data_IF_498873609928
#
_entry.id   IF_498873609928
#
_cell.length_a   1.000
_cell.length_b   1.000
_cell.length_c   1.000
_cell.angle_alpha   90.00
_cell.angle_beta   90.00
_cell.angle_gamma   90.00
#
_symmetry.space_group_name_H-M   'P 1'
#
loop_
_entity.id
_entity.type
_entity.pdbx_description
1 polymer ?
#
# COMPACT_ATOMS: atom_id res chain seq x y z
N UNK A 1 -29.46 -6.60 7.54
CA UNK A 1 -30.42 -7.86 8.31
C UNK A 1 -29.57 -8.19 9.87
N UNK A 2 -30.46 -7.93 10.52
CA UNK A 2 -30.03 -8.37 11.93
C UNK A 2 -31.35 -9.22 11.95
N UNK A 3 -31.02 -10.40 12.27
CA UNK A 3 -32.15 -11.67 13.00
C UNK A 3 -32.42 -11.28 14.37
N UNK A 4 -33.45 -10.65 14.99
CA UNK A 4 -34.04 -10.81 16.43
C UNK A 4 -33.41 -11.51 17.16
N UNK A 5 -32.41 -12.53 17.18
CA UNK A 5 -31.88 -13.41 18.05
C UNK A 5 -29.82 -13.52 17.55
N UNK A 6 -29.70 -11.94 17.95
CA UNK A 6 -28.19 -11.74 17.90
C UNK A 6 -27.18 -12.52 16.63
N UNK A 7 -28.00 -13.51 15.46
CA UNK A 7 -26.98 -13.42 14.82
C UNK A 7 -26.18 -12.82 13.86
N UNK A 8 -25.26 -12.26 13.65
CA UNK A 8 -25.27 -11.68 12.42
C UNK A 8 -25.48 -12.47 11.52
N UNK A 9 -26.47 -11.53 10.57
CA UNK A 9 -26.50 -12.00 8.98
C UNK A 9 -25.45 -12.00 7.93
N UNK A 10 -24.43 -12.52 7.89
CA UNK A 10 -23.27 -13.32 6.74
C UNK A 10 -23.16 -11.56 6.01
N UNK A 11 -22.35 -10.36 6.46
CA UNK A 11 -22.34 -9.31 5.64
C UNK A 11 -20.84 -9.58 5.55
N UNK A 12 -20.47 -9.90 3.87
CA UNK A 12 -19.30 -9.61 3.53
C UNK A 12 -19.11 -7.49 3.27
N UNK A 13 -18.20 -6.96 3.60
CA UNK A 13 -17.42 -5.54 3.42
C UNK A 13 -16.84 -5.50 4.85
N UNK A 14 -16.65 -3.79 4.81
CA UNK A 14 -16.45 -3.52 5.77
C UNK A 14 -16.78 -3.44 6.76
N UNK A 15 -16.41 -3.23 8.25
CA UNK A 15 -17.09 -2.88 9.60
C UNK A 15 -16.26 -1.97 10.25
N UNK A 16 -16.43 -1.49 11.06
CA UNK A 16 -15.61 -0.17 11.91
C UNK A 16 -16.05 0.04 13.50
N UNK A 17 -15.08 -0.36 14.30
CA UNK A 17 -16.19 0.49 15.78
C UNK A 17 -15.56 1.54 16.09
N UNK A 18 -16.71 2.44 16.98
CA UNK A 18 -16.50 4.23 16.87
C UNK A 18 -17.46 4.19 17.77
N UNK A 19 -16.89 4.78 18.82
CA UNK A 19 -17.25 4.86 20.63
C UNK A 19 -18.27 3.85 20.37
N UNK A 20 -17.30 2.44 21.10
CA UNK A 20 -17.78 0.89 21.35
C UNK A 20 -19.50 0.59 20.48
N UNK A 21 -19.58 1.14 19.65
CA UNK A 21 -20.84 1.02 17.91
C UNK A 21 -20.12 0.16 16.88
N UNK A 22 -20.63 -0.45 16.40
CA UNK A 22 -20.16 -1.43 15.15
C UNK A 22 -20.85 -0.75 14.03
N UNK A 23 -20.37 0.02 13.06
CA UNK A 23 -21.00 0.22 12.04
C UNK A 23 -20.34 -0.28 10.62
N UNK A 24 -21.22 -0.33 9.11
CA UNK A 24 -20.83 -0.24 7.92
C UNK A 24 -19.41 0.92 8.12
N UNK A 25 -18.66 0.41 7.06
CA UNK A 25 -17.82 1.35 6.62
C UNK A 25 -16.96 1.21 5.52
N UNK A 26 -16.33 2.42 5.12
CA UNK A 26 -15.84 1.90 3.82
C UNK A 26 -14.65 3.05 3.79
N UNK A 27 -13.57 3.45 3.28
CA UNK A 27 -12.79 4.38 3.11
C UNK A 27 -13.70 5.28 2.37
N UNK A 28 -13.11 6.62 3.18
CA UNK A 28 -13.76 7.88 2.74
C UNK A 28 -13.13 8.61 1.62
N UNK A 29 -13.94 8.64 0.35
CA UNK A 29 -13.31 8.99 -1.16
C UNK A 29 -12.71 10.61 -0.88
N UNK A 30 -11.39 10.70 -0.85
CA UNK A 30 -11.00 11.97 -1.10
C UNK A 30 -11.03 13.02 0.50
N UNK A 31 -10.97 12.22 1.17
CA UNK A 31 -11.08 12.68 2.80
C UNK A 31 -9.73 11.64 3.31
N UNK A 32 -9.29 10.80 2.68
CA UNK A 32 -8.01 10.26 3.32
C UNK A 32 -7.06 10.60 4.33
N UNK A 33 -7.02 10.33 5.59
CA UNK A 33 -7.00 9.16 5.67
C UNK A 33 -8.25 8.78 6.67
N UNK A 34 -9.47 8.98 6.39
CA UNK A 34 -10.77 9.02 6.79
C UNK A 34 -11.56 7.77 6.60
N UNK A 35 -12.33 6.86 7.40
CA UNK A 35 -13.17 6.44 7.03
C UNK A 35 -14.57 6.49 7.57
N UNK A 36 -15.54 6.61 6.14
CA UNK A 36 -16.53 6.72 6.08
C UNK A 36 -17.83 5.86 6.91
N UNK A 37 -18.57 6.09 7.77
CA UNK A 37 -19.24 5.43 8.69
C UNK A 37 -21.04 5.36 8.24
N UNK A 38 -21.44 4.40 7.76
CA UNK A 38 -22.78 4.04 6.95
C UNK A 38 -23.47 3.59 8.19
N UNK A 39 -24.48 3.96 8.61
CA UNK A 39 -25.29 3.91 10.19
C UNK A 39 -26.21 3.18 8.63
N UNK A 40 -27.37 2.51 9.21
CA UNK A 40 -28.08 1.49 9.09
C UNK A 40 -29.67 2.36 8.58
N UNK A 41 -30.14 2.31 7.60
CA UNK A 41 -31.81 3.42 7.76
C UNK A 41 -32.68 2.99 9.34
N UNK A 42 -32.51 4.52 9.80
CA UNK A 42 -33.53 4.45 10.97
C UNK A 42 -32.23 4.16 12.17
N UNK A 43 -30.83 4.21 11.88
CA UNK A 43 -29.70 4.03 13.46
C UNK A 43 -29.16 5.49 13.61
N UNK A 44 -29.71 6.06 14.61
CA UNK A 44 -29.22 7.54 14.54
C UNK A 44 -27.77 7.93 13.99
N UNK A 45 -27.45 9.07 13.53
CA UNK A 45 -26.13 9.52 13.10
C UNK A 45 -24.87 9.00 14.10
N UNK A 46 -23.99 8.53 14.18
CA UNK A 46 -22.54 8.73 14.59
C UNK A 46 -22.74 10.03 15.53
N UNK A 47 -22.28 9.99 16.75
CA UNK A 47 -22.21 11.15 17.33
C UNK A 47 -21.25 12.05 17.30
N UNK A 48 -21.38 13.47 16.63
CA UNK A 48 -20.20 14.16 16.85
C UNK A 48 -19.71 13.86 15.83
N UNK A 49 -20.39 13.47 14.52
CA UNK A 49 -19.81 13.60 13.34
C UNK A 49 -20.09 13.98 12.49
N UNK A 50 -19.93 14.97 11.38
CA UNK A 50 -20.69 15.76 10.36
C UNK A 50 -20.64 14.92 9.44
N UNK A 51 -22.59 14.67 8.78
CA UNK A 51 -22.95 13.87 7.39
C UNK A 51 -22.07 14.40 6.18
N UNK A 52 -21.64 13.78 5.00
CA UNK A 52 -21.13 13.71 3.95
C UNK A 52 -21.81 13.26 2.93
N UNK A 53 -22.14 14.09 1.75
CA UNK A 53 -22.67 13.24 0.61
C UNK A 53 -21.60 12.98 0.05
N UNK A 54 -21.25 11.38 -0.61
CA UNK A 54 -20.95 11.42 -1.71
C UNK A 54 -21.25 11.72 -3.10
N UNK A 55 -20.59 11.41 -3.90
CA UNK A 55 -21.18 11.51 -5.35
C UNK A 55 -21.64 10.62 -6.29
N UNK A 56 -22.28 10.23 -5.17
CA UNK A 56 -23.13 8.69 -5.32
C UNK A 56 -24.74 9.29 -4.74
N UNK A 57 -24.88 10.13 -3.95
CA UNK A 57 -25.94 10.58 -3.34
C UNK A 57 -25.83 10.17 -2.21
N UNK A 58 -25.10 8.84 -1.69
CA UNK A 58 -24.79 8.10 -0.89
C UNK A 58 -24.38 9.25 0.88
N UNK A 59 -25.16 8.94 1.89
CA UNK A 59 -24.95 9.82 2.99
C UNK A 59 -23.73 9.20 4.23
N UNK A 60 -22.92 9.24 3.89
CA UNK A 60 -21.91 9.00 5.25
C UNK A 60 -21.28 9.73 6.03
N UNK A 61 -20.29 9.40 7.25
CA UNK A 61 -20.01 9.97 8.37
C UNK A 61 -18.81 10.27 8.39
N UNK A 62 -17.61 10.59 7.72
CA UNK A 62 -16.24 10.58 7.79
C UNK A 62 -15.30 10.66 9.16
N UNK A 63 -14.87 9.90 9.61
CA UNK A 63 -14.18 9.90 11.10
C UNK A 63 -12.70 9.54 10.69
N UNK A 64 -11.77 10.38 11.57
CA UNK A 64 -10.11 10.37 11.41
C UNK A 64 -9.84 9.31 11.83
N UNK A 65 -8.77 8.19 11.22
CA UNK A 65 -8.15 6.42 12.15
C UNK A 65 -8.36 7.02 13.14
N UNK A 66 -7.84 7.98 13.96
CA UNK A 66 -7.54 7.42 15.61
C UNK A 66 -8.52 7.82 16.34
N UNK A 67 -9.82 8.40 15.83
CA UNK A 67 -11.14 7.70 16.53
C UNK A 67 -11.95 6.70 16.60
N UNK A 68 -11.05 5.65 15.42
CA UNK A 68 -11.66 4.36 15.34
C UNK A 68 -11.39 3.70 15.93
N UNK A 69 -11.72 2.39 16.79
CA UNK A 69 -11.12 1.32 18.45
C UNK A 69 -10.77 -0.12 17.46
N UNK A 70 -11.36 0.18 15.97
CA UNK A 70 -11.51 -0.84 15.39
C UNK A 70 -11.47 -0.84 13.90
N UNK A 71 -11.01 -1.55 12.59
CA UNK A 71 -11.60 -1.47 11.24
C UNK A 71 -11.43 -2.67 10.70
N UNK A 72 -12.56 -3.55 10.45
CA UNK A 72 -11.94 -4.86 9.75
C UNK A 72 -12.80 -5.05 8.31
N UNK A 73 -11.96 -5.85 7.57
CA UNK A 73 -12.51 -5.90 5.81
C UNK A 73 -13.34 -7.85 6.78
N UNK A 74 -14.29 -8.03 6.81
CA UNK A 74 -15.08 -9.07 7.01
C UNK A 74 -15.42 -9.96 5.60
N UNK A 75 -15.11 -11.12 6.14
CA UNK A 75 -15.97 -12.35 4.65
C UNK A 75 -16.00 -13.34 5.65
N UNK A 76 -16.99 -13.91 5.20
CA UNK A 76 -18.04 -15.36 5.87
C UNK A 76 -17.38 -16.64 5.06
N UNK A 77 -17.38 -17.74 5.58
CA UNK A 77 -17.43 -19.51 4.79
C UNK A 77 -17.94 -19.76 5.32
N UNK A 78 -18.41 -21.03 4.37
CA UNK A 78 -19.53 -21.59 4.80
C UNK A 78 -19.16 -23.18 4.01
N UNK A 79 -19.59 -24.34 4.74
CA UNK A 79 -19.82 -25.65 3.88
C UNK A 79 -21.11 -25.93 3.22
N UNK A 80 -21.26 -26.79 2.19
CA UNK A 80 -22.25 -27.12 2.18
C UNK A 80 -22.24 -28.63 1.61
N UNK A 81 -22.31 -29.76 1.96
CA UNK A 81 -21.83 -31.41 1.81
C UNK A 81 -20.77 -31.45 1.86
N UNK A 82 -20.10 -31.06 2.81
CA UNK A 82 -18.23 -30.96 2.93
C UNK A 82 -17.60 -29.95 2.10
N UNK A 83 -18.33 -28.97 1.02
CA UNK A 83 -17.57 -28.29 0.50
C UNK A 83 -17.73 -27.10 0.67
N UNK A 84 -16.39 -25.98 0.21
CA UNK A 84 -16.26 -24.76 0.82
C UNK A 84 -16.83 -23.94 -0.05
N UNK A 85 -16.90 -22.60 0.67
CA UNK A 85 -17.66 -21.54 -0.27
C UNK A 85 -17.44 -20.33 0.38
N UNK A 86 -16.96 -19.17 0.08
CA UNK A 86 -16.82 -18.18 0.13
C UNK A 86 -18.57 -17.31 0.43
N UNK A 87 -19.15 -16.69 1.28
CA UNK A 87 -20.78 -16.20 1.76
C UNK A 87 -20.20 -14.60 0.70
N UNK A 88 -21.25 -14.36 -0.16
CA UNK A 88 -21.40 -13.51 -0.85
C UNK A 88 -22.79 -12.86 -0.44
N UNK A 89 -23.63 -13.52 -0.41
CA UNK A 89 -25.27 -13.04 0.32
C UNK A 89 -26.12 -13.67 1.09
N UNK A 90 -26.85 -13.13 2.21
CA UNK A 90 -27.48 -13.57 2.60
C UNK A 90 -28.90 -13.57 3.10
N UNK A 91 -29.78 -14.20 3.18
CA UNK A 91 -31.28 -13.92 3.00
C UNK A 91 -31.55 -14.60 4.67
N UNK A 92 -32.83 -14.54 4.87
CA UNK A 92 -33.18 -15.66 6.44
C UNK A 92 -33.30 -16.69 6.11
N UNK A 93 -33.68 -17.33 4.80
CA UNK A 93 -33.88 -18.70 4.52
C UNK A 93 -32.50 -19.31 3.41
N UNK A 94 -31.75 -18.24 2.97
CA UNK A 94 -30.46 -18.61 2.16
C UNK A 94 -29.13 -18.01 2.21
N UNK A 95 -28.26 -19.12 1.86
CA UNK A 95 -26.84 -18.51 1.85
C UNK A 95 -26.61 -18.70 -0.10
N UNK A 96 -26.05 -17.71 -0.31
CA UNK A 96 -24.93 -17.71 -1.76
C UNK A 96 -23.64 -17.86 -1.72
N UNK A 97 -22.97 -18.44 -1.95
CA UNK A 97 -21.35 -18.49 -1.85
C UNK A 97 -20.09 -19.14 -2.97
N UNK A 98 -19.63 -17.81 -3.62
CA UNK A 98 -18.65 -18.68 -4.48
C UNK A 98 -18.09 -19.45 -3.78
N UNK A 99 -17.71 -20.64 -4.74
CA UNK A 99 -17.00 -21.84 -4.34
C UNK A 99 -15.63 -21.76 -4.55
N UNK A 100 -14.81 -22.34 -3.25
CA UNK A 100 -13.49 -22.33 -2.92
C UNK A 100 -12.74 -23.70 -2.90
N UNK A 101 -13.48 -25.06 -3.15
CA UNK A 101 -12.88 -26.26 -3.40
C UNK A 101 -12.71 -26.22 -4.83
N UNK A 102 -11.44 -27.51 -5.12
CA UNK A 102 -11.06 -28.05 -6.13
C UNK A 102 -12.10 -28.83 -6.91
N UNK A 103 -12.56 -29.56 -6.59
CA UNK A 103 -13.76 -30.56 -6.92
C UNK A 103 -15.06 -30.36 -8.03
N UNK A 104 -14.35 -30.32 -9.82
CA UNK A 104 -14.88 -30.09 -10.28
C UNK A 104 -15.96 -31.01 -10.85
N UNK A 105 -16.06 -31.71 -10.07
CA UNK A 105 -16.88 -32.87 -10.83
C UNK A 105 -18.29 -32.40 -10.13
N UNK A 106 -18.15 -32.23 -8.65
CA UNK A 106 -19.25 -31.36 -7.82
C UNK A 106 -19.77 -30.16 -7.99
N UNK A 107 -18.65 -29.36 -8.66
CA UNK A 107 -19.15 -27.86 -8.94
C UNK A 107 -20.01 -27.88 -10.46
N UNK A 108 -19.55 -28.60 -11.01
CA UNK A 108 -20.35 -29.13 -12.32
C UNK A 108 -22.12 -29.38 -12.05
N UNK A 109 -22.24 -30.46 -10.93
CA UNK A 109 -23.05 -30.88 -10.52
C UNK A 109 -23.92 -30.84 -10.20
N UNK A 110 -23.34 -29.53 -9.20
CA UNK A 110 -24.08 -28.67 -7.90
C UNK A 110 -24.32 -26.81 -8.26
N UNK A 111 -23.60 -26.73 -8.66
CA UNK A 111 -23.07 -24.97 -9.31
C UNK A 111 -23.34 -24.56 -10.78
N UNK A 112 -23.69 -23.00 -10.67
CA UNK A 112 -23.90 -22.46 -11.82
C UNK A 112 -22.41 -21.93 -11.92
N UNK A 113 -22.02 -22.16 -13.16
CA UNK A 113 -20.59 -21.96 -14.28
C UNK A 113 -20.71 -20.13 -13.71
N UNK A 114 -20.06 -19.03 -13.40
CA UNK A 114 -19.80 -18.06 -13.85
C UNK A 114 -18.37 -17.49 -15.12
N UNK A 115 -18.31 -16.19 -15.08
CA UNK A 115 -16.71 -16.10 -15.91
C UNK A 115 -16.14 -16.73 -14.88
N UNK A 116 -15.40 -16.45 -13.97
CA UNK A 116 -14.60 -16.47 -12.53
C UNK A 116 -15.18 -17.30 -11.68
N UNK A 117 -15.10 -18.77 -11.75
CA UNK A 117 -15.57 -19.83 -10.93
C UNK A 117 -16.69 -20.40 -10.99
N UNK A 118 -17.42 -21.05 -9.86
CA UNK A 118 -18.96 -21.26 -9.61
C UNK A 118 -19.69 -20.50 -8.19
N UNK A 119 -20.88 -20.63 -8.20
CA UNK A 119 -21.68 -19.79 -7.50
C UNK A 119 -23.05 -21.01 -7.20
N UNK A 120 -23.16 -21.00 -6.09
CA UNK A 120 -24.34 -21.43 -6.03
C UNK A 120 -25.53 -20.95 -5.07
N UNK A 121 -26.45 -21.30 -4.47
CA UNK A 121 -27.41 -20.78 -3.29
C UNK A 121 -28.00 -21.77 -2.30
N UNK A 122 -28.13 -22.08 -1.44
CA UNK A 122 -28.16 -23.25 -0.53
C UNK A 122 -29.08 -22.60 0.35
N UNK A 123 -30.06 -23.88 0.87
CA UNK A 123 -30.85 -23.38 2.43
C UNK A 123 -29.99 -23.58 3.33
N UNK A 124 -30.51 -22.67 4.41
CA UNK A 124 -29.87 -21.56 5.04
C UNK A 124 -29.35 -22.96 6.55
N UNK A 125 -30.53 -23.83 6.63
CA UNK A 125 -30.35 -25.07 7.64
C UNK A 125 -29.38 -26.56 6.54
N UNK A 126 -29.71 -26.23 5.50
CA UNK A 126 -28.72 -27.50 5.02
C UNK A 126 -26.71 -27.02 5.12
N UNK A 127 -26.70 -25.52 5.34
CA UNK A 127 -25.27 -25.17 5.91
C UNK A 127 -24.50 -25.47 7.05
N UNK A 128 -23.32 -25.79 7.18
CA UNK A 128 -22.51 -26.08 8.06
C UNK A 128 -21.40 -24.88 8.03
N UNK A 129 -20.22 -24.73 9.43
CA UNK A 129 -19.48 -24.19 9.56
C UNK A 129 -19.44 -23.06 8.91
N UNK A 130 -20.48 -22.17 9.23
CA UNK A 130 -20.49 -20.84 8.96
C UNK A 130 -19.46 -19.91 9.80
N UNK A 131 -18.49 -19.50 9.56
CA UNK A 131 -17.21 -19.03 10.34
C UNK A 131 -17.14 -17.52 9.30
N UNK A 132 -16.63 -16.62 10.52
CA UNK A 132 -16.24 -15.34 10.08
C UNK A 132 -15.08 -14.88 10.38
N UNK A 133 -14.23 -14.83 9.13
CA UNK A 133 -12.91 -14.11 8.88
C UNK A 133 -13.05 -12.56 9.47
N UNK A 134 -11.94 -11.91 9.96
CA UNK A 134 -12.09 -11.02 9.88
C UNK A 134 -10.28 -10.43 10.01
N UNK A 135 -10.14 -9.54 8.75
CA UNK A 135 -8.72 -8.79 8.31
C UNK A 135 -8.46 -7.63 9.01
N UNK A 136 -8.02 -6.91 9.85
CA UNK A 136 -7.45 -5.80 10.42
C UNK A 136 -6.94 -4.87 9.01
N UNK A 137 -7.85 -3.55 9.03
CA UNK A 137 -7.62 -2.66 8.39
C UNK A 137 -6.82 -1.37 9.03
N UNK A 138 -6.85 -1.46 9.53
CA UNK A 138 -7.04 -0.34 10.89
C UNK A 138 -5.45 -0.27 11.50
N UNK A 139 -4.37 -0.78 11.54
CA UNK A 139 -3.67 -1.16 12.26
C UNK A 139 -2.78 -1.00 10.89
N UNK A 140 -2.26 -1.62 9.66
CA UNK A 140 -1.88 -1.34 8.49
C UNK A 140 -2.13 0.22 7.98
N UNK A 141 -3.07 0.54 8.41
CA UNK A 141 -3.44 2.09 7.59
C UNK A 141 -2.46 3.14 8.78
N UNK A 142 -2.87 2.57 10.25
CA UNK A 142 -2.03 3.92 11.28
C UNK A 142 -0.53 3.54 10.92
N UNK A 143 0.03 2.64 11.01
CA UNK A 143 1.58 2.45 9.85
C UNK A 143 2.08 3.22 8.63
N UNK A 144 0.43 3.16 7.92
CA UNK A 144 0.85 3.96 6.64
C UNK A 144 0.96 5.39 6.61
N UNK A 145 0.00 6.16 7.76
CA UNK A 145 -0.14 7.42 8.01
C UNK A 145 1.35 7.71 8.77
N UNK A 146 1.64 7.01 9.44
CA UNK A 146 2.77 7.60 10.32
C UNK A 146 4.42 7.61 9.29
N UNK A 147 4.65 6.89 8.25
CA UNK A 147 5.28 6.80 7.34
C UNK A 147 5.19 7.54 6.26
N UNK A 148 3.67 8.52 6.13
CA UNK A 148 3.59 9.37 5.23
C UNK A 148 3.84 10.84 6.14
N UNK A 149 3.82 10.69 7.08
CA UNK A 149 4.58 11.85 8.37
C UNK A 149 5.97 12.18 8.52
N UNK A 150 6.52 11.07 7.60
CA UNK A 150 7.89 10.96 7.90
C UNK A 150 8.05 11.49 6.04
N UNK A 151 8.77 12.63 6.47
CA UNK A 151 9.46 13.74 5.05
C UNK A 151 10.08 13.11 4.14
N UNK A 152 10.99 11.83 5.11
CA UNK A 152 11.95 11.04 3.78
C UNK A 152 11.75 9.67 3.90
N UNK A 153 10.38 9.45 4.64
CA UNK A 153 10.37 7.84 4.32
C UNK A 153 10.43 6.83 2.77
N UNK A 154 9.56 7.64 1.79
CA UNK A 154 9.66 7.11 0.75
C UNK A 154 10.62 7.54 -0.11
N UNK A 155 11.45 8.04 0.41
CA UNK A 155 12.90 8.56 -0.45
C UNK A 155 13.82 7.65 -0.47
N UNK A 156 14.06 7.59 -1.62
CA UNK A 156 15.39 6.69 -1.70
C UNK A 156 16.55 7.06 -0.96
N UNK A 157 16.72 5.69 -0.28
CA UNK A 157 18.10 5.87 1.07
C UNK A 157 18.94 4.91 0.39
N UNK A 158 20.42 5.21 0.49
CA UNK A 158 21.63 4.39 0.56
C UNK A 158 22.29 4.02 1.49
N UNK A 159 22.52 2.95 1.63
CA UNK A 159 23.37 2.30 2.83
C UNK A 159 24.16 1.81 2.19
N UNK A 160 25.67 1.49 3.16
CA UNK A 160 26.86 0.47 3.02
C UNK A 160 26.79 -0.75 4.54
N UNK A 161 27.25 -1.33 3.77
CA UNK A 161 26.77 -2.84 5.29
C UNK A 161 28.31 -2.91 5.22
N UNK A 162 29.37 -2.80 6.34
CA UNK A 162 30.50 -2.54 7.18
C UNK A 162 30.74 -3.32 8.10
N UNK A 163 31.11 -4.70 8.25
CA UNK A 163 31.91 -5.52 9.73
C UNK A 163 30.19 -6.22 9.87
N UNK A 164 28.87 -6.32 9.05
CA UNK A 164 27.96 -6.43 9.49
C UNK A 164 27.41 -5.11 10.05
N UNK A 165 27.51 -4.32 10.03
CA UNK A 165 27.19 -3.15 10.54
C UNK A 165 26.62 -2.24 9.49
N UNK A 166 25.26 -1.67 9.60
CA UNK A 166 24.61 -0.61 8.42
C UNK A 166 24.72 0.52 8.33
N UNK A 167 25.19 1.53 7.53
CA UNK A 167 25.48 2.90 7.36
C UNK A 167 24.60 3.38 6.71
N UNK A 168 24.24 4.83 6.50
CA UNK A 168 23.76 5.67 5.75
C UNK A 168 24.80 6.13 4.85
N UNK A 169 25.04 5.65 3.39
CA UNK A 169 25.97 5.97 2.47
C UNK A 169 25.95 6.79 1.34
N UNK A 170 26.49 7.43 0.59
CA UNK A 170 26.64 8.09 -0.72
C UNK A 170 26.19 7.11 -1.72
N UNK A 171 25.59 7.55 -2.78
CA UNK A 171 25.01 7.12 -3.52
C UNK A 171 25.94 6.51 -4.88
N UNK A 172 26.79 7.34 -4.80
CA UNK A 172 28.06 6.89 -5.75
C UNK A 172 29.15 7.23 -4.99
N UNK A 173 29.88 6.53 -5.69
CA UNK A 173 31.84 6.54 -5.09
C UNK A 173 32.59 7.97 -5.76
N UNK A 174 32.99 8.63 -5.01
CA UNK A 174 33.71 10.12 -5.40
C UNK A 174 34.75 9.84 -6.39
N UNK A 175 35.19 11.00 -6.80
CA UNK A 175 36.52 10.86 -8.09
C UNK A 175 37.61 9.81 -7.87
N UNK A 176 37.88 9.21 -6.53
CA UNK A 176 38.73 8.65 -5.93
C UNK A 176 38.43 7.12 -5.90
N UNK A 177 37.22 6.99 -6.26
CA UNK A 177 36.42 5.80 -5.72
C UNK A 177 36.10 5.12 -4.59
N UNK A 178 36.69 6.14 -3.75
CA UNK A 178 35.64 6.13 -2.42
C UNK A 178 34.31 6.39 -1.92
N UNK A 179 33.51 5.42 -1.28
CA UNK A 179 31.92 5.61 -0.79
C UNK A 179 32.54 6.57 0.72
N UNK A 180 31.19 7.46 0.90
CA UNK A 180 31.22 8.34 2.21
C UNK A 180 30.25 7.43 2.78
N UNK A 181 30.40 6.94 4.08
CA UNK A 181 29.50 6.46 4.85
C UNK A 181 29.04 7.74 6.13
N UNK A 182 28.08 7.90 6.62
CA UNK A 182 27.42 8.62 7.83
C UNK A 182 27.69 7.94 9.08
N UNK A 183 28.37 7.89 9.87
CA UNK A 183 28.83 7.54 10.89
C UNK A 183 28.29 8.37 12.02
N UNK A 184 27.15 7.84 12.51
CA UNK A 184 26.89 8.69 14.19
C UNK A 184 27.63 8.76 15.33
N UNK A 185 27.34 8.07 16.37
CA UNK A 185 28.17 7.70 18.01
C UNK A 185 29.05 5.79 17.56
N UNK A 186 28.53 5.34 16.23
CA UNK A 186 29.43 4.09 16.53
C UNK A 186 30.66 4.61 15.23
N UNK A 187 31.45 4.99 15.49
CA UNK A 187 32.84 5.18 14.76
C UNK A 187 33.47 3.93 14.13
N UNK A 188 33.88 3.28 12.51
CA UNK A 188 34.49 2.37 12.37
C UNK A 188 36.14 2.75 12.64
N UNK A 189 36.92 2.18 13.34
CA UNK A 189 37.74 2.38 13.55
C UNK A 189 39.11 2.19 12.66
N UNK A 190 38.78 1.26 11.39
CA UNK A 190 39.97 0.64 10.22
C UNK A 190 39.33 1.62 9.05
N UNK A 191 38.51 2.63 9.16
CA UNK A 191 37.75 3.28 7.87
C UNK A 191 38.34 4.84 8.76
N UNK A 192 39.20 5.57 7.06
CA UNK A 192 39.34 6.87 7.40
C UNK A 192 38.49 8.02 7.52
N UNK A 193 38.90 8.46 8.26
CA UNK A 193 37.58 9.74 8.37
C UNK A 193 37.85 10.89 6.96
N UNK A 194 36.19 11.45 6.63
CA UNK A 194 36.59 11.85 5.90
C UNK A 194 37.17 13.76 6.10
N UNK A 195 38.21 13.49 5.17
CA UNK A 195 39.06 15.02 5.82
C UNK A 195 38.70 16.22 5.43
N UNK A 196 37.54 15.91 5.13
CA UNK A 196 36.47 17.35 4.16
C UNK A 196 35.84 17.61 5.04
N UNK A 197 35.52 16.89 5.45
CA UNK A 197 34.34 16.86 6.76
C UNK A 197 34.83 17.23 8.30
N UNK A 198 33.89 18.30 8.70
CA UNK A 198 34.86 19.09 10.05
C UNK A 198 33.77 18.48 11.08
N UNK A 199 32.51 17.78 10.88
CA UNK A 199 31.91 17.02 12.13
C UNK A 199 32.51 16.14 12.49
N UNK A 200 33.61 15.21 11.58
CA UNK A 200 34.05 13.93 12.00
C UNK A 200 33.15 12.87 12.05
N UNK A 201 31.81 13.38 11.45
CA UNK A 201 30.60 12.04 11.67
C UNK A 201 30.86 11.16 10.19
N UNK A 202 31.57 11.81 9.05
CA UNK A 202 31.86 11.29 7.92
C UNK A 202 33.21 9.93 7.60
N UNK A 203 33.24 8.80 6.79
CA UNK A 203 34.18 8.04 7.11
C UNK A 203 34.24 7.48 5.41
N UNK A 204 35.38 7.03 5.30
CA UNK A 204 35.85 6.66 3.38
C UNK A 204 36.15 5.36 3.49
N UNK A 205 35.17 4.86 2.92
CA UNK A 205 35.35 3.01 2.33
C UNK A 205 35.60 3.07 0.99
N UNK A 206 36.58 1.77 0.83
CA UNK A 206 36.48 1.29 -0.58
C UNK A 206 35.14 0.04 -0.92
N UNK A 207 35.05 0.08 -2.23
CA UNK A 207 34.12 -1.12 -2.16
C UNK A 207 34.00 -2.60 -1.60
N UNK A 208 35.81 -2.47 -1.83
CA UNK A 208 35.77 -4.01 -1.23
C UNK A 208 36.45 -4.26 0.21
N UNK A 209 35.78 -2.73 0.82
CA UNK A 209 35.68 -2.90 2.37
C UNK A 209 34.38 -2.82 2.82
N UNK A 210 32.87 -3.18 1.97
CA UNK A 210 32.26 -3.14 2.27
C UNK A 210 31.25 -4.45 1.96
N UNK A 211 30.79 -5.21 2.85
CA UNK A 211 30.08 -6.29 3.17
C UNK A 211 28.65 -6.43 1.85
N UNK A 212 28.34 -5.01 1.76
CA UNK A 212 27.20 -4.93 1.02
C UNK A 212 27.39 -3.26 0.87
N UNK A 213 27.20 -2.56 -0.54
CA UNK A 213 26.36 -1.35 -1.00
C UNK A 213 25.29 -1.21 -1.76
N UNK A 214 24.13 -0.36 -1.55
CA UNK A 214 22.79 -1.17 -1.67
C UNK A 214 22.05 0.52 -1.56
N UNK A 215 21.33 0.96 -2.42
CA UNK A 215 20.32 1.58 -2.61
C UNK A 215 18.99 0.80 -2.36
N UNK A 216 17.81 1.74 -0.98
CA UNK A 216 16.59 1.52 -1.06
C UNK A 216 15.57 2.46 -1.79
N UNK A 217 14.49 2.20 -2.55
CA UNK A 217 13.57 2.93 -3.11
C UNK A 217 12.40 2.42 -3.26
N UNK A 218 11.28 3.51 -3.22
CA UNK A 218 10.35 2.82 -3.56
C UNK A 218 9.35 3.10 -4.82
N UNK A 219 8.48 1.87 -5.18
CA UNK A 219 7.92 1.61 -6.30
C UNK A 219 6.05 2.20 -5.71
N UNK A 220 5.08 2.57 -6.58
CA UNK A 220 4.01 2.11 -6.73
C UNK A 220 3.66 2.13 -8.20
N UNK A 221 1.94 1.66 -8.08
CA UNK A 221 1.63 2.20 -9.66
C UNK A 221 0.16 2.71 -8.99
N UNK A 222 -0.41 3.79 -10.36
CA UNK A 222 -1.38 5.06 -10.38
C UNK A 222 -2.57 5.14 -10.86
N UNK A 223 -3.54 4.66 -10.84
CA UNK A 223 -4.30 4.59 -12.31
C UNK A 223 -3.42 3.47 -13.62
N UNK A 224 -2.82 2.47 -13.12
CA UNK A 224 -2.28 1.64 -13.43
C UNK A 224 -1.16 2.35 -14.23
N UNK A 225 -0.30 2.65 -13.80
CA UNK A 225 0.77 4.02 -14.64
C UNK A 225 1.74 3.29 -13.49
N UNK A 226 3.08 3.04 -13.91
CA UNK A 226 4.64 3.02 -12.72
C UNK A 226 4.66 4.10 -12.44
N UNK A 227 5.74 4.00 -11.10
CA UNK A 227 6.38 5.47 -10.13
C UNK A 227 6.73 5.10 -9.78
N UNK A 228 8.19 5.60 -9.13
CA UNK A 228 9.44 5.80 -8.57
C UNK A 228 8.84 6.81 -7.54
N UNK A 229 8.43 6.21 -6.23
CA UNK A 229 8.89 7.29 -5.28
C UNK A 229 9.49 8.15 -4.55
N UNK A 230 9.43 9.70 -4.47
CA UNK A 230 10.73 10.67 -4.30
C UNK A 230 10.42 10.93 -2.92
N UNK A 231 9.49 10.58 -2.23
CA UNK A 231 9.24 11.10 -1.07
C UNK A 231 7.64 11.46 -0.79
N UNK A 232 8.05 12.53 0.46
CA UNK A 232 5.99 12.90 1.00
C UNK A 232 6.39 14.25 0.66
N UNK A 233 5.11 14.77 -0.07
CA UNK A 233 4.59 15.82 -0.33
C UNK A 233 3.23 16.32 0.57
N UNK A 234 2.91 16.89 1.07
CA UNK A 234 1.48 17.09 1.82
C UNK A 234 0.51 16.48 2.19
N UNK A 235 1.55 15.62 3.05
CA UNK A 235 0.78 13.96 3.44
C UNK A 235 0.26 12.89 1.98
N UNK A 236 0.79 13.42 1.10
CA UNK A 236 0.93 11.78 -0.24
C UNK A 236 2.03 11.62 -0.71
N UNK A 237 2.10 10.82 -1.28
CA UNK A 237 3.38 10.26 -2.00
C UNK A 237 3.77 10.94 -3.07
N UNK A 238 4.98 11.73 -3.68
CA UNK A 238 5.01 12.06 -4.22
C UNK A 238 6.30 10.99 -5.24
N UNK A 239 5.35 10.62 -6.72
CA UNK A 239 6.27 9.71 -7.59
C UNK A 239 6.54 10.37 -8.94
N UNK A 240 8.19 10.04 -9.37
CA UNK A 240 8.31 10.32 -10.52
C UNK A 240 7.33 8.88 -12.23
N UNK A 241 7.04 9.94 -12.64
CA UNK A 241 6.18 8.04 -13.73
C UNK A 241 7.48 7.47 -14.28
N UNK A 242 7.65 6.20 -14.21
CA UNK A 242 8.75 5.47 -14.60
C UNK A 242 8.09 5.07 -16.16
N UNK A 243 7.45 4.66 -16.30
CA UNK A 243 6.51 3.98 -17.68
C UNK A 243 6.73 4.95 -19.26
N UNK A 244 6.76 4.17 -20.26
CA UNK A 244 6.95 4.47 -21.43
C UNK A 244 5.83 4.78 -22.27
N UNK A 245 4.73 5.29 -21.78
CA UNK A 245 3.62 5.24 -22.37
C UNK A 245 3.12 6.63 -22.19
N UNK A 246 3.09 7.28 -23.62
CA UNK A 246 3.06 8.76 -23.80
C UNK A 246 1.58 8.91 -23.71
N UNK A 247 0.75 7.90 -24.04
CA UNK A 247 -0.39 7.89 -23.92
C UNK A 247 -1.25 8.27 -22.26
N UNK A 248 -0.38 7.46 -21.58
CA UNK A 248 -0.77 7.66 -20.34
C UNK A 248 -0.44 8.99 -19.60
N UNK A 249 1.04 9.88 -20.20
CA UNK A 249 1.33 10.77 -19.98
C UNK A 249 -0.03 11.84 -20.47
N UNK A 250 -0.21 12.19 -21.58
CA UNK A 250 -0.87 13.02 -22.60
C UNK A 250 -2.48 13.25 -22.31
N UNK A 251 -3.01 12.16 -22.04
CA UNK A 251 -4.05 11.77 -21.15
C UNK A 251 -4.64 11.78 -20.15
N UNK A 252 -3.34 12.24 -18.88
CA UNK A 252 -3.32 12.49 -17.17
C UNK A 252 -3.53 14.14 -17.41
N UNK A 253 -4.46 14.50 -16.90
CA UNK A 253 -4.75 15.86 -16.45
C UNK A 253 -4.31 16.10 -14.64
N UNK A 254 -3.35 14.94 -14.20
CA UNK A 254 -3.14 14.84 -12.77
C UNK A 254 -1.61 14.87 -13.04
N UNK A 255 -0.74 14.51 -14.14
CA UNK A 255 0.40 14.39 -13.72
C UNK A 255 0.94 16.31 -14.22
N UNK A 256 2.38 16.70 -13.33
CA UNK A 256 2.90 17.86 -13.34
C UNK A 256 4.23 17.61 -14.45
N UNK A 257 4.51 18.32 -15.21
CA UNK A 257 5.58 18.46 -16.06
C UNK A 257 6.61 19.40 -14.94
N UNK A 258 7.42 18.76 -14.40
CA UNK A 258 8.40 19.37 -13.62
C UNK A 258 10.23 19.12 -14.64
N UNK A 259 11.14 20.31 -13.99
CA UNK A 259 12.70 19.85 -14.74
C UNK A 259 12.95 18.69 -13.64
N UNK A 260 13.74 17.99 -14.22
CA UNK A 260 14.63 16.93 -13.93
C UNK A 260 15.62 17.53 -12.62
N UNK A 261 15.93 16.29 -11.83
CA UNK A 261 17.43 17.03 -10.96
C UNK A 261 18.32 17.04 -11.79
N UNK A 262 18.87 17.00 -13.31
CA UNK A 262 19.83 17.13 -13.62
C UNK A 262 19.63 18.25 -14.61
N UNK A 263 18.73 19.22 -14.38
CA UNK A 263 18.26 20.30 -14.82
C UNK A 263 17.64 20.27 -16.09
N UNK A 264 17.76 19.41 -17.19
CA UNK A 264 18.10 19.27 -18.63
C UNK A 264 16.56 18.03 -18.78
N UNK A 265 16.53 17.18 -18.19
CA UNK A 265 15.12 16.28 -18.77
C UNK A 265 14.33 16.76 -18.25
N UNK A 266 12.82 16.73 -18.89
CA UNK A 266 11.65 16.38 -18.46
C UNK A 266 11.42 15.40 -17.45
N UNK A 267 10.40 15.43 -16.37
CA UNK A 267 10.02 13.96 -15.74
C UNK A 267 8.44 14.85 -15.41
N UNK A 268 7.70 13.67 -15.48
CA UNK A 268 6.14 13.78 -15.19
C UNK A 268 6.31 13.06 -14.16
N UNK A 269 5.65 13.87 -12.88
CA UNK A 269 5.07 13.82 -11.48
C UNK A 269 3.99 13.77 -10.99
N UNK A 270 3.72 12.93 -9.82
CA UNK A 270 2.38 13.01 -9.58
C UNK A 270 2.45 13.22 -7.74
N UNK A 271 1.57 13.88 -7.20
CA UNK A 271 1.06 13.71 -5.69
C UNK A 271 -0.15 12.61 -5.50
N UNK A 272 0.30 11.56 -5.62
CA UNK A 272 -1.19 10.66 -5.44
C UNK A 272 -1.22 10.36 -4.09
N UNK A 273 -2.46 10.16 -3.32
CA UNK A 273 -3.02 10.05 -2.47
C UNK A 273 -3.39 8.54 -2.25
N UNK A 274 -3.39 7.66 -1.16
CA UNK A 274 -3.22 6.53 -1.15
C UNK A 274 -4.18 5.69 -1.55
N UNK A 275 -5.66 5.78 -1.65
CA UNK A 275 -6.81 5.48 -2.53
C UNK A 275 -6.44 4.71 -3.74
N UNK A 276 -5.60 6.19 -4.62
CA UNK A 276 -5.56 5.61 -5.94
C UNK A 276 -4.15 4.59 -5.78
N UNK A 277 -3.16 4.49 -4.76
CA UNK A 277 -1.96 3.47 -4.87
C UNK A 277 -2.09 2.60 -4.79
N UNK A 278 -1.71 1.40 -5.45
CA UNK A 278 -1.69 -0.07 -5.66
C UNK A 278 0.25 -0.06 -5.89
N UNK A 279 0.22 -1.46 -5.14
CA UNK A 279 1.81 -1.91 -5.63
C UNK A 279 2.67 -1.31 -4.98
N UNK A 280 2.34 -0.59 -3.49
CA UNK A 280 3.50 0.26 -3.18
C UNK A 280 4.63 -1.01 -2.30
N UNK A 281 6.04 -0.79 -3.00
CA UNK A 281 6.97 -1.53 -2.65
C UNK A 281 8.19 -1.49 -2.10
N UNK A 282 8.70 -1.72 -1.38
CA UNK A 282 10.19 -1.32 -1.23
C UNK A 282 11.06 -2.14 -1.71
N UNK A 283 11.91 -1.64 -2.30
CA UNK A 283 13.06 -2.59 -3.21
C UNK A 283 14.22 -1.75 -3.10
N UNK A 284 15.46 -3.15 -3.33
CA UNK A 284 16.54 -2.70 -2.94
C UNK A 284 17.46 -3.27 -3.72
N UNK A 285 18.52 -2.33 -4.91
CA UNK A 285 19.25 -2.54 -5.87
C UNK A 285 21.01 -2.17 -5.32
N UNK A 286 21.58 -3.35 -5.30
CA UNK A 286 22.95 -3.51 -5.15
C UNK A 286 23.51 -2.51 -6.30
N UNK A 287 24.48 -1.74 -5.45
CA UNK A 287 25.37 -0.66 -5.77
C UNK A 287 26.75 -1.07 -5.88
N UNK A 288 27.33 -2.29 -5.40
CA UNK A 288 28.19 -2.81 -5.70
C UNK A 288 28.31 -3.30 -7.27
N UNK A 289 27.80 -3.25 -7.80
CA UNK A 289 27.34 -4.11 -9.43
C UNK A 289 27.29 -3.08 -10.40
N UNK A 290 27.41 -1.61 -10.47
CA UNK A 290 27.51 -0.85 -11.22
C UNK A 290 28.62 -0.66 -12.03
N UNK A 291 28.66 -1.14 -13.64
CA UNK A 291 30.02 -1.29 -14.35
C UNK A 291 29.99 0.59 -14.29
N UNK A 292 31.50 1.25 -14.59
CA UNK A 292 31.74 2.51 -14.94
C UNK A 292 31.12 2.51 -16.34
N UNK A 293 30.15 2.86 -17.07
CA UNK A 293 29.72 3.51 -18.43
C UNK A 293 31.03 5.00 -18.49
N UNK A 294 32.21 4.64 -18.70
CA UNK A 294 32.80 4.94 -19.62
C UNK A 294 32.33 5.23 -21.08
N UNK A 295 31.48 5.54 -21.98
CA UNK A 295 32.06 5.42 -23.72
C UNK A 295 31.46 6.81 -23.85
N UNK A 296 31.61 7.74 -24.28
CA UNK A 296 31.42 8.89 -25.39
C UNK A 296 30.77 8.23 -26.91
N UNK A 297 30.18 7.92 -27.02
CA UNK A 297 29.89 8.08 -28.73
C UNK A 297 28.96 8.87 -29.18
N UNK A 298 29.65 10.08 -29.44
CA UNK A 298 29.18 10.91 -30.71
C UNK A 298 29.02 10.10 -32.22
N UNK A 299 28.01 10.19 -32.39
CA UNK A 299 27.91 9.97 -34.20
C UNK A 299 26.34 11.03 -34.35
N UNK A 300 26.50 11.92 -35.27
CA UNK A 300 25.58 12.55 -35.72
C UNK A 300 25.67 12.28 -37.75
N UNK A 301 24.53 12.58 -38.27
CA UNK A 301 24.61 13.52 -39.21
C UNK A 301 24.31 14.58 -39.72
#
# INVERSE_FOLDING_TARGET
MADPVGHPSPVKGEVAVFRGELYRARGAEGLWPCVELLPEPRRPAPEGVAPREAADGSVGYPVPLERLEAWYAVTWTFRWRRELFECTAATPTTLSGNYLGSDEHFAKEHLKRRVIGYRGVFPRDEVTELEQHRKDRLQPRHALVQRLAEVDHFRPKTYAVHRGRTYPAAAEADASGLITLTTGDDRPEDLIADPRDPSGEHFLATPEQLDTWYRTHWTFRWQRGPFDAVGTVDGRIKGVYTGDSWGFVANSLQLTQETGPDGVHTQYTIKAGLKGVTDLEQHRTDLSASPSVSTIRVIAP
#
